data_IF_929053939361
#
_entry.id   IF_929053939361
#
_cell.length_a   1.000
_cell.length_b   1.000
_cell.length_c   1.000
_cell.angle_alpha   90.00
_cell.angle_beta   90.00
_cell.angle_gamma   90.00
#
_symmetry.space_group_name_H-M   'P 1'
#
loop_
_entity.id
_entity.type
_entity.pdbx_description
1 polymer ?
#
# COMPACT_ATOMS: atom_id res chain seq x y z
N UNK A 1 -62.14 -45.67 -8.71
CA UNK A 1 -61.05 -45.77 -9.31
C UNK A 1 -60.17 -44.45 -9.49
N UNK A 2 -59.15 -44.23 -10.15
CA UNK A 2 -58.47 -42.82 -10.28
C UNK A 2 -58.22 -42.89 -11.72
N UNK A 3 -58.68 -41.82 -12.27
CA UNK A 3 -58.03 -41.26 -13.95
C UNK A 3 -56.94 -40.42 -13.62
N UNK A 4 -55.64 -41.28 -14.44
CA UNK A 4 -54.82 -40.82 -14.44
C UNK A 4 -54.44 -38.97 -15.45
N UNK A 5 -55.37 -39.07 -16.48
CA UNK A 5 -55.69 -37.85 -16.95
C UNK A 5 -56.69 -36.89 -16.70
N UNK A 6 -57.05 -37.14 -16.17
CA UNK A 6 -58.42 -36.60 -15.25
C UNK A 6 -57.73 -35.97 -14.09
N UNK A 7 -56.55 -36.67 -13.56
CA UNK A 7 -56.15 -36.10 -12.63
C UNK A 7 -57.36 -36.28 -11.18
N UNK A 8 -58.52 -36.94 -11.15
CA UNK A 8 -59.55 -37.07 -10.33
C UNK A 8 -59.88 -38.61 -9.75
N UNK A 9 -60.46 -38.82 -8.83
CA UNK A 9 -60.93 -39.97 -8.40
C UNK A 9 -62.04 -40.11 -8.83
N UNK A 10 -62.57 -41.45 -9.72
CA UNK A 10 -63.97 -41.88 -10.69
C UNK A 10 -64.71 -42.99 -10.15
N UNK A 11 -65.72 -42.77 -10.14
CA UNK A 11 -67.08 -43.95 -9.31
C UNK A 11 -67.38 -44.59 -10.31
N UNK A 12 -67.67 -45.68 -10.43
CA UNK A 12 -68.33 -47.16 -11.10
C UNK A 12 -69.48 -46.05 -12.46
N UNK A 13 -70.02 -45.81 -11.91
CA UNK A 13 -70.99 -45.01 -12.76
C UNK A 13 -70.45 -44.34 -13.99
N UNK A 14 -69.19 -43.61 -13.68
CA UNK A 14 -68.70 -42.63 -14.59
C UNK A 14 -68.00 -43.52 -15.61
N UNK A 15 -67.22 -44.47 -14.87
CA UNK A 15 -67.12 -45.33 -15.64
C UNK A 15 -67.96 -46.29 -16.99
N UNK A 16 -68.79 -46.49 -16.64
CA UNK A 16 -70.20 -47.23 -17.24
C UNK A 16 -70.77 -46.61 -18.48
N UNK A 17 -70.88 -44.92 -17.70
CA UNK A 17 -71.59 -43.84 -19.32
C UNK A 17 -70.33 -43.79 -19.83
N UNK A 18 -69.56 -44.52 -19.80
CA UNK A 18 -67.99 -44.33 -21.08
C UNK A 18 -67.38 -42.65 -20.95
N UNK A 19 -67.72 -42.13 -20.21
CA UNK A 19 -67.22 -40.58 -20.00
C UNK A 19 -65.55 -40.51 -20.14
N UNK A 20 -65.04 -41.85 -19.28
CA UNK A 20 -63.39 -42.33 -19.23
C UNK A 20 -62.97 -43.31 -19.72
N UNK A 21 -63.99 -44.26 -20.98
CA UNK A 21 -63.80 -45.03 -21.47
C UNK A 21 -62.45 -45.06 -22.02
N UNK A 22 -61.55 -43.84 -22.42
CA UNK A 22 -60.73 -44.24 -23.51
C UNK A 22 -59.23 -43.45 -22.64
N UNK A 23 -59.56 -43.30 -21.08
CA UNK A 23 -58.81 -43.10 -19.99
C UNK A 23 -58.01 -43.60 -19.22
N UNK A 24 -56.89 -43.98 -18.77
CA UNK A 24 -55.86 -45.03 -18.14
C UNK A 24 -56.73 -44.90 -16.52
N UNK A 25 -57.07 -45.61 -15.94
CA UNK A 25 -57.81 -45.81 -14.64
C UNK A 25 -57.03 -46.61 -13.75
N UNK A 26 -56.08 -46.46 -12.64
CA UNK A 26 -55.25 -46.88 -11.76
C UNK A 26 -56.78 -46.69 -10.46
N UNK A 27 -56.12 -48.32 -9.82
CA UNK A 27 -56.60 -48.40 -8.30
C UNK A 27 -56.31 -47.09 -7.07
N UNK A 28 -57.62 -47.06 -7.08
CA UNK A 28 -57.14 -44.99 -5.82
C UNK A 28 -56.38 -45.46 -4.67
N UNK A 29 -56.15 -47.01 -3.83
CA UNK A 29 -55.23 -46.53 -3.07
C UNK A 29 -53.65 -46.61 -3.52
N UNK A 30 -53.56 -47.00 -4.53
CA UNK A 30 -52.00 -47.08 -5.36
C UNK A 30 -51.73 -45.49 -5.45
N UNK A 31 -52.36 -44.96 -6.29
CA UNK A 31 -52.08 -43.86 -6.74
C UNK A 31 -52.41 -42.72 -5.18
N UNK A 32 -53.06 -43.48 -4.07
CA UNK A 32 -53.16 -42.46 -2.99
C UNK A 32 -51.80 -42.51 -2.60
N UNK A 33 -51.12 -43.80 -2.24
CA UNK A 33 -50.02 -44.08 -1.66
C UNK A 33 -48.42 -43.43 -2.55
N UNK A 34 -48.68 -43.43 -4.33
CA UNK A 34 -48.03 -42.43 -4.69
C UNK A 34 -47.91 -41.12 -4.84
N UNK A 35 -48.93 -40.48 -4.72
CA UNK A 35 -49.61 -39.20 -4.22
C UNK A 35 -48.43 -38.50 -3.22
N UNK A 36 -48.99 -39.44 -1.84
CA UNK A 36 -48.48 -39.21 -0.78
C UNK A 36 -47.26 -39.30 -1.02
N UNK A 37 -46.94 -40.22 -0.75
CA UNK A 37 -44.93 -39.94 -1.12
C UNK A 37 -44.52 -39.14 -1.97
N UNK A 38 -44.99 -38.41 -2.90
CA UNK A 38 -44.45 -37.80 -4.08
C UNK A 38 -44.76 -36.20 -3.27
N UNK A 39 -45.81 -36.07 -2.65
CA UNK A 39 -46.12 -34.65 -2.13
C UNK A 39 -44.66 -34.71 -0.52
N UNK A 40 -44.61 -35.61 0.22
CA UNK A 40 -43.85 -35.82 1.16
C UNK A 40 -42.75 -35.59 0.76
N UNK A 41 -42.04 -35.91 -0.68
CA UNK A 41 -40.50 -35.68 -1.16
C UNK A 41 -40.23 -34.18 -1.68
N UNK A 42 -41.62 -34.03 -1.89
CA UNK A 42 -41.77 -32.09 -2.64
C UNK A 42 -41.47 -31.55 -0.96
N UNK A 43 -42.08 -32.04 -0.13
CA UNK A 43 -42.26 -31.14 1.25
C UNK A 43 -40.96 -31.18 1.83
N UNK A 44 -40.05 -32.72 1.58
CA UNK A 44 -39.02 -33.01 2.27
C UNK A 44 -38.04 -31.45 1.62
N UNK A 45 -38.05 -31.49 0.41
CA UNK A 45 -36.72 -30.53 -0.83
C UNK A 45 -37.23 -29.33 -0.13
N UNK A 46 -38.26 -28.55 0.20
CA UNK A 46 -39.17 -27.52 0.49
C UNK A 46 -38.33 -27.06 1.54
N UNK A 47 -38.55 -28.11 2.52
CA UNK A 47 -37.46 -27.91 3.92
C UNK A 47 -36.23 -27.84 3.79
N UNK A 48 -35.60 -28.17 3.29
CA UNK A 48 -34.40 -28.62 3.02
C UNK A 48 -34.03 -26.83 2.94
N UNK A 49 -34.69 -26.37 1.14
CA UNK A 49 -34.50 -25.16 1.07
C UNK A 49 -34.79 -23.78 2.00
N UNK A 50 -35.42 -24.05 2.92
CA UNK A 50 -36.55 -23.09 3.92
C UNK A 50 -34.93 -23.46 5.17
N UNK A 51 -33.98 -24.46 5.16
CA UNK A 51 -33.03 -24.32 6.16
C UNK A 51 -32.06 -23.51 5.86
N UNK A 52 -31.34 -23.63 4.22
CA UNK A 52 -30.23 -23.23 3.47
C UNK A 52 -30.84 -21.58 3.77
N UNK A 53 -32.04 -20.95 3.65
CA UNK A 53 -32.39 -19.96 3.31
C UNK A 53 -31.89 -19.43 5.13
N UNK A 54 -32.14 -20.09 5.94
CA UNK A 54 -32.10 -19.37 7.11
C UNK A 54 -30.76 -18.99 7.33
N UNK A 55 -30.18 -20.14 7.29
CA UNK A 55 -28.79 -20.23 7.36
C UNK A 55 -28.18 -18.88 6.55
N UNK A 56 -28.39 -18.36 5.49
CA UNK A 56 -28.08 -17.91 4.74
C UNK A 56 -28.12 -16.03 5.73
N UNK A 57 -29.72 -16.12 6.06
CA UNK A 57 -30.18 -14.82 6.54
C UNK A 57 -29.13 -14.54 7.72
N UNK A 58 -28.81 -16.07 8.30
CA UNK A 58 -27.81 -15.49 9.61
C UNK A 58 -26.15 -15.01 9.17
N UNK A 59 -25.71 -15.11 7.85
CA UNK A 59 -24.48 -15.56 7.07
C UNK A 59 -24.43 -13.85 7.13
N UNK A 60 -25.75 -13.19 6.54
CA UNK A 60 -25.90 -11.86 6.14
C UNK A 60 -26.08 -11.19 7.69
N UNK A 61 -26.49 -11.32 8.44
CA UNK A 61 -26.73 -10.69 9.57
C UNK A 61 -25.02 -10.79 10.40
N UNK A 62 -24.67 -11.75 9.95
CA UNK A 62 -23.07 -11.75 10.78
C UNK A 62 -22.18 -10.84 9.55
N UNK A 63 -22.43 -10.25 8.33
CA UNK A 63 -21.90 -9.62 7.55
C UNK A 63 -22.50 -8.23 7.63
N UNK A 64 -23.30 -7.53 8.26
CA UNK A 64 -23.94 -6.64 8.33
C UNK A 64 -23.06 -6.14 9.78
N UNK A 65 -22.92 -6.66 10.54
CA UNK A 65 -22.19 -6.62 11.99
C UNK A 65 -20.48 -6.50 11.75
N UNK A 66 -20.60 -7.01 11.15
CA UNK A 66 -18.69 -7.08 10.35
C UNK A 66 -18.28 -6.00 9.73
N UNK A 67 -19.39 -5.32 8.40
CA UNK A 67 -19.25 -4.31 8.33
C UNK A 67 -19.46 -2.86 9.23
N UNK A 68 -20.42 -2.76 10.59
CA UNK A 68 -20.25 -2.33 11.12
C UNK A 68 -19.15 -2.03 12.11
N UNK A 69 -18.58 -3.09 12.10
CA UNK A 69 -17.62 -2.69 13.08
C UNK A 69 -16.18 -2.34 12.41
N UNK A 70 -15.86 -3.07 10.88
CA UNK A 70 -14.62 -2.84 10.17
C UNK A 70 -15.04 -1.01 9.98
N UNK A 71 -16.51 -0.70 9.86
CA UNK A 71 -16.38 0.69 9.23
C UNK A 71 -15.75 1.85 10.65
N UNK A 72 -16.21 1.13 11.48
CA UNK A 72 -16.13 2.37 13.47
C UNK A 72 -14.52 2.28 13.00
N UNK A 73 -13.77 1.04 13.15
CA UNK A 73 -12.23 0.88 12.77
C UNK A 73 -11.74 1.84 11.68
N UNK A 74 -11.97 1.42 10.67
CA UNK A 74 -11.49 2.74 9.23
C UNK A 74 -11.66 3.94 9.38
N UNK A 75 -13.12 4.31 10.31
CA UNK A 75 -13.10 5.95 10.28
C UNK A 75 -12.16 5.99 11.49
N UNK A 76 -12.11 5.43 12.98
CA UNK A 76 -10.94 5.61 13.66
C UNK A 76 -9.78 5.83 13.18
N UNK A 77 -9.21 4.83 12.00
CA UNK A 77 -8.00 4.86 11.70
C UNK A 77 -7.54 6.08 10.60
N UNK A 78 -8.51 6.70 9.43
CA UNK A 78 -8.72 7.86 9.33
C UNK A 78 -8.50 9.33 9.85
N UNK A 79 -9.18 9.62 11.05
CA UNK A 79 -9.41 10.58 12.12
C UNK A 79 -8.13 10.74 12.71
N UNK A 80 -6.70 9.72 13.03
CA UNK A 80 -5.94 9.36 13.55
C UNK A 80 -4.86 9.62 12.45
N UNK A 81 -4.99 9.66 11.55
CA UNK A 81 -4.11 10.40 10.46
C UNK A 81 -4.55 11.77 9.96
N UNK A 82 -5.51 12.11 10.19
CA UNK A 82 -5.86 13.68 9.71
C UNK A 82 -5.50 14.21 11.35
N UNK A 83 -5.65 13.76 12.35
CA UNK A 83 -5.01 14.66 13.67
C UNK A 83 -3.28 14.87 13.49
N UNK A 84 -2.95 13.60 13.21
CA UNK A 84 -1.35 13.39 12.52
C UNK A 84 -0.93 14.55 12.23
N UNK A 85 -1.45 14.77 11.38
CA UNK A 85 -1.07 15.84 9.96
C UNK A 85 -1.47 17.52 10.45
N UNK A 86 -2.72 17.48 11.31
CA UNK A 86 -2.94 18.65 11.97
C UNK A 86 -1.84 18.97 13.12
N UNK A 87 -1.43 17.97 13.27
CA UNK A 87 -0.15 18.54 14.97
C UNK A 87 0.98 18.22 14.52
N UNK A 88 1.22 18.23 13.08
CA UNK A 88 2.63 18.35 12.26
C UNK A 88 2.80 19.70 11.97
N UNK A 89 1.44 20.54 11.79
CA UNK A 89 1.38 21.75 10.82
C UNK A 89 1.43 22.45 12.50
N UNK A 90 0.66 22.10 13.03
CA UNK A 90 0.73 22.91 14.62
C UNK A 90 2.14 22.77 15.09
N UNK A 91 3.30 21.73 14.86
CA UNK A 91 4.38 22.23 15.57
C UNK A 91 5.24 23.10 14.00
N UNK A 92 5.39 22.99 13.42
CA UNK A 92 5.78 24.00 11.75
C UNK A 92 5.04 25.66 12.46
N UNK A 93 4.21 25.70 12.83
CA UNK A 93 3.60 27.24 13.18
C UNK A 93 4.32 27.34 13.97
N UNK A 94 4.72 26.74 15.19
CA UNK A 94 4.97 27.25 16.48
C UNK A 94 6.99 27.02 16.07
N UNK A 95 7.50 26.36 15.03
CA UNK A 95 8.60 27.02 15.04
C UNK A 95 9.00 28.00 14.13
N UNK A 96 7.73 28.57 13.31
CA UNK A 96 7.77 29.33 12.51
C UNK A 96 7.50 31.00 13.34
N UNK A 97 6.68 30.85 14.28
CA UNK A 97 6.68 31.66 15.27
C UNK A 97 7.76 31.95 16.00
N UNK A 98 8.56 30.81 16.72
CA UNK A 98 9.37 31.20 17.23
C UNK A 98 10.72 31.68 16.78
N UNK A 99 10.69 31.84 15.37
CA UNK A 99 11.58 32.84 14.31
C UNK A 99 11.60 33.98 14.71
N UNK A 100 10.01 34.05 13.84
CA UNK A 100 9.50 35.61 14.09
C UNK A 100 9.70 36.43 15.29
N UNK A 101 9.96 35.60 16.68
CA UNK A 101 9.83 36.04 17.73
C UNK A 101 11.17 36.64 18.00
N UNK A 102 12.61 35.63 17.58
CA UNK A 102 14.03 36.04 17.76
C UNK A 102 14.45 36.96 16.57
N UNK A 103 13.87 37.41 15.83
CA UNK A 103 14.43 38.32 14.93
C UNK A 103 13.27 39.64 15.65
N UNK A 104 12.41 39.36 16.28
CA UNK A 104 11.62 40.65 16.73
C UNK A 104 12.74 40.73 18.20
N UNK A 105 13.09 40.29 19.04
CA UNK A 105 14.15 40.41 19.93
C UNK A 105 15.58 40.40 19.60
N UNK A 106 15.81 40.31 18.22
CA UNK A 106 17.25 40.64 17.97
C UNK A 106 16.72 42.36 16.85
N UNK A 107 16.36 42.51 17.03
CA UNK A 107 15.89 44.35 16.29
C UNK A 107 15.80 44.95 17.33
N UNK A 108 14.73 44.69 18.56
CA UNK A 108 14.81 45.62 19.37
C UNK A 108 16.15 45.35 20.47
N UNK A 109 16.88 44.42 20.37
CA UNK A 109 18.26 44.34 20.90
C UNK A 109 19.08 45.52 20.70
N UNK A 110 18.81 45.77 19.25
CA UNK A 110 20.24 46.41 18.86
C UNK A 110 19.49 47.90 18.34
N UNK A 111 17.94 48.29 18.64
CA UNK A 111 17.82 49.26 19.00
C UNK A 111 17.93 49.98 20.22
N UNK A 112 17.96 49.03 20.97
CA UNK A 112 17.81 49.42 22.22
C UNK A 112 19.14 49.77 22.89
N UNK A 113 20.33 48.88 22.55
CA UNK A 113 21.96 49.35 22.63
C UNK A 113 22.16 50.42 21.77
N UNK A 114 21.31 50.73 20.65
CA UNK A 114 21.67 52.25 20.12
C UNK A 114 21.36 53.41 21.17
N UNK A 115 20.02 53.41 21.27
CA UNK A 115 19.31 54.38 22.57
C UNK A 115 20.10 54.28 23.56
N UNK A 116 20.39 53.39 24.36
CA UNK A 116 21.34 53.18 25.37
C UNK A 116 22.89 54.34 25.20
N UNK A 117 23.66 53.89 24.35
CA UNK A 117 24.47 54.33 23.93
C UNK A 117 24.58 55.40 23.47
N UNK A 118 23.67 56.56 22.89
CA UNK A 118 23.18 57.84 22.52
C UNK A 118 23.11 58.74 23.41
N UNK A 119 22.16 57.88 24.75
CA UNK A 119 21.98 58.50 25.80
C UNK A 119 23.20 59.03 26.71
N UNK A 120 23.90 57.90 26.60
CA UNK A 120 25.66 57.92 27.51
C UNK A 120 26.01 59.14 26.98
N UNK A 121 26.16 58.82 25.46
CA UNK A 121 27.21 59.99 24.64
C UNK A 121 27.05 61.84 24.94
N UNK A 122 25.50 61.55 24.68
CA UNK A 122 24.89 62.87 24.50
C UNK A 122 24.69 63.90 26.48
N UNK A 123 24.49 62.95 27.43
CA UNK A 123 24.96 63.27 28.81
C UNK A 123 26.17 63.62 28.77
N UNK A 124 27.37 62.76 28.75
CA UNK A 124 28.65 63.15 28.58
C UNK A 124 29.22 64.99 27.51
N UNK A 125 28.10 64.60 26.59
CA UNK A 125 28.31 65.96 25.98
C UNK A 125 27.90 67.17 26.39
N UNK A 126 26.74 67.17 27.01
CA UNK A 126 26.40 68.26 27.58
C UNK A 126 27.02 68.61 28.86
N UNK A 127 27.25 67.19 29.69
CA UNK A 127 28.42 68.13 30.97
C UNK A 127 29.54 68.68 30.56
N UNK A 128 30.39 68.08 29.67
CA UNK A 128 31.21 68.81 28.81
C UNK A 128 31.63 70.43 28.45
N UNK A 129 30.12 70.86 27.85
CA UNK A 129 29.62 71.41 27.47
C UNK A 129 29.58 72.92 28.30
N UNK A 130 28.29 72.68 29.56
CA UNK A 130 28.18 72.55 30.63
C UNK A 130 29.50 73.93 31.19
N UNK A 131 30.45 72.27 31.75
CA UNK A 131 31.40 72.44 31.52
C UNK A 131 32.81 73.77 31.46
N UNK A 132 32.70 74.07 29.56
CA UNK A 132 33.14 74.97 29.24
C UNK A 132 32.21 76.45 29.32
N UNK A 133 31.55 75.95 29.42
CA UNK A 133 30.80 77.47 29.86
C UNK A 133 30.73 77.95 30.69
N UNK A 134 30.94 76.91 32.06
CA UNK A 134 31.37 78.08 33.02
C UNK A 134 33.10 78.16 33.14
N UNK A 135 33.97 77.56 32.35
CA UNK A 135 35.21 77.97 32.13
C UNK A 135 35.80 79.20 31.51
N UNK A 136 34.51 79.34 30.92
CA UNK A 136 34.61 80.57 29.95
C UNK A 136 34.08 81.89 30.45
N UNK A 137 33.83 81.69 32.14
CA UNK A 137 33.20 82.93 32.79
C UNK A 137 34.86 83.14 33.55
N UNK A 138 35.44 82.95 33.54
CA UNK A 138 36.79 83.21 34.35
C UNK A 138 37.12 84.31 33.88
N UNK A 139 37.58 84.98 35.04
CA UNK A 139 37.98 86.65 34.66
C UNK A 139 39.58 86.47 35.00
N UNK A 140 40.69 85.26 35.27
CA UNK A 140 41.56 85.63 35.82
C UNK A 140 42.46 85.02 34.10
N UNK A 141 43.26 85.80 33.44
CA UNK A 141 43.62 85.14 31.70
C UNK A 141 44.65 84.35 32.25
N UNK A 142 45.23 84.02 33.42
CA UNK A 142 46.72 82.96 33.30
C UNK A 142 45.92 81.44 33.54
N UNK A 143 45.08 82.06 34.69
CA UNK A 143 44.45 80.62 35.29
C UNK A 143 43.48 80.06 34.06
N UNK A 144 42.34 80.67 33.41
CA UNK A 144 42.11 80.70 31.73
C UNK A 144 42.78 80.21 30.80
N UNK A 145 44.21 80.62 30.92
CA UNK A 145 45.06 79.80 29.49
C UNK A 145 45.67 78.28 29.72
N UNK A 146 45.99 78.07 31.47
CA UNK A 146 46.28 77.10 31.66
C UNK A 146 45.52 75.70 31.67
N UNK A 147 43.87 75.74 31.55
CA UNK A 147 43.20 74.78 31.17
C UNK A 147 42.46 75.12 29.42
N UNK A 148 42.41 75.58 29.00
CA UNK A 148 41.64 76.60 27.85
C UNK A 148 42.43 75.46 26.65
N UNK A 149 43.93 74.88 26.44
CA UNK A 149 44.33 74.21 25.41
C UNK A 149 44.01 72.84 25.57
N UNK A 150 43.51 72.11 26.71
CA UNK A 150 43.24 70.72 27.17
C UNK A 150 41.71 70.53 26.52
N UNK A 151 41.03 71.73 27.41
CA UNK A 151 39.61 72.10 27.19
C UNK A 151 39.16 71.48 25.43
N UNK A 152 39.92 72.32 24.59
CA UNK A 152 39.53 72.77 23.33
C UNK A 152 40.26 71.18 22.55
N UNK A 153 41.21 70.91 23.25
CA UNK A 153 40.96 69.60 22.12
C UNK A 153 40.29 68.05 22.89
N UNK A 154 39.85 68.59 23.85
CA UNK A 154 38.61 67.42 24.18
C UNK A 154 37.57 67.43 23.90
N UNK A 155 37.32 69.04 23.62
CA UNK A 155 35.75 69.59 22.40
C UNK A 155 35.72 68.69 21.19
N UNK A 156 37.26 69.17 20.98
CA UNK A 156 37.00 68.62 19.14
C UNK A 156 37.16 66.95 19.44
N UNK A 157 37.68 66.00 20.42
CA UNK A 157 37.76 64.64 20.05
C UNK A 157 36.53 63.88 20.18
N UNK A 158 35.88 65.15 21.09
CA UNK A 158 33.96 64.71 21.35
C UNK A 158 33.47 64.96 20.02
N UNK A 159 33.59 66.35 19.54
CA UNK A 159 32.65 66.21 18.29
C UNK A 159 32.97 65.28 17.20
N UNK A 160 34.12 64.69 17.18
CA UNK A 160 35.03 63.81 16.02
C UNK A 160 34.53 62.70 16.25
N UNK A 161 34.07 62.57 17.47
CA UNK A 161 33.39 60.98 17.59
C UNK A 161 32.01 60.68 17.35
N UNK A 162 30.89 62.03 17.63
CA UNK A 162 29.79 62.33 17.13
C UNK A 162 30.03 62.22 15.26
N UNK A 163 30.83 62.12 14.68
CA UNK A 163 30.94 61.83 12.87
C UNK A 163 30.87 60.60 12.87
N UNK A 164 30.73 59.95 11.91
CA UNK A 164 29.96 58.98 10.69
C UNK A 164 29.38 57.77 11.65
N UNK A 165 28.29 57.54 11.27
CA UNK A 165 27.34 56.28 11.86
C UNK A 165 26.76 56.38 13.43
N UNK A 166 26.83 57.57 14.16
CA UNK A 166 26.59 57.67 15.67
C UNK A 166 25.11 57.96 15.86
N UNK A 167 24.59 58.69 14.07
CA UNK A 167 23.52 59.13 14.23
C UNK A 167 22.21 58.34 13.07
N UNK A 168 22.62 57.64 12.65
CA UNK A 168 22.30 56.61 11.76
C UNK A 168 21.59 55.24 12.44
N UNK A 169 20.21 54.75 11.94
CA UNK A 169 19.51 53.86 12.52
C UNK A 169 20.40 52.73 12.01
N UNK A 170 20.62 51.71 12.35
CA UNK A 170 21.26 50.38 12.54
C UNK A 170 20.60 49.67 11.95
N UNK A 171 19.30 49.48 12.36
CA UNK A 171 17.70 48.67 11.93
C UNK A 171 17.10 49.47 11.62
N UNK A 172 16.03 48.13 10.13
CA UNK A 172 14.82 48.71 10.19
C UNK A 172 13.42 47.85 10.67
N UNK A 173 12.44 48.43 10.81
CA UNK A 173 11.38 48.13 11.42
C UNK A 173 10.48 46.93 10.60
N UNK A 174 10.62 46.94 9.37
CA UNK A 174 10.29 46.31 8.84
C UNK A 174 10.48 44.47 8.90
N UNK A 175 10.06 43.50 9.15
CA UNK A 175 10.06 41.87 9.04
C UNK A 175 10.70 41.85 7.76
N UNK A 176 11.51 40.99 7.49
CA UNK A 176 12.19 40.62 5.94
C UNK A 176 11.80 38.97 6.02
N UNK A 177 10.58 38.89 5.72
CA UNK A 177 10.17 36.79 6.65
C UNK A 177 8.44 37.03 5.12
N UNK A 178 9.10 36.12 4.35
CA UNK A 178 7.31 35.75 3.37
C UNK A 178 7.20 34.44 4.14
N UNK A 179 5.88 33.92 3.91
CA UNK A 179 5.78 32.64 4.65
C UNK A 179 4.68 31.86 2.98
N UNK A 180 5.65 31.12 1.86
CA UNK A 180 4.84 30.71 1.09
C UNK A 180 4.25 29.32 1.51
N UNK A 181 3.01 29.20 1.52
CA UNK A 181 1.81 28.01 1.71
C UNK A 181 1.42 27.63 0.58
N UNK A 182 1.87 27.85 -0.89
CA UNK A 182 1.14 27.30 -1.77
C UNK A 182 1.31 25.74 -2.13
N UNK A 183 2.68 25.36 -2.23
CA UNK A 183 3.07 23.68 -2.07
C UNK A 183 2.45 22.81 -0.92
N UNK A 184 1.94 23.33 0.21
CA UNK A 184 1.26 22.55 1.01
C UNK A 184 -0.28 22.49 0.86
N UNK A 185 -0.79 23.91 0.26
CA UNK A 185 -1.87 23.65 -0.07
C UNK A 185 -2.78 22.74 -1.38
N UNK A 186 -1.39 22.76 -2.25
CA UNK A 186 -1.70 21.72 -3.42
C UNK A 186 -1.22 20.44 -2.57
N UNK A 187 -0.75 19.87 -1.63
CA UNK A 187 -0.58 18.98 -1.13
C UNK A 187 -1.62 18.25 -0.67
N UNK A 188 -2.56 19.22 0.10
CA UNK A 188 -3.39 18.90 0.96
C UNK A 188 -5.01 18.83 0.05
N UNK A 189 -5.26 19.71 -0.96
CA UNK A 189 -5.85 19.44 -2.23
C UNK A 189 -5.68 18.39 -3.22
N UNK A 190 -4.11 17.85 -2.76
CA UNK A 190 -4.42 16.25 -3.47
C UNK A 190 -4.40 15.23 -2.16
N UNK A 191 -5.02 15.06 -1.03
CA UNK A 191 -5.58 14.44 -0.61
C UNK A 191 -6.18 13.73 -0.86
N UNK A 192 -6.62 12.45 -0.51
CA UNK A 192 -7.57 11.40 -1.56
C UNK A 192 -7.77 10.22 -0.95
N UNK A 193 -8.80 9.13 -0.69
CA UNK A 193 -8.59 8.18 -0.69
C UNK A 193 -7.92 7.49 -1.43
N UNK A 194 -6.58 6.82 -1.71
CA UNK A 194 -5.89 5.90 -2.71
C UNK A 194 -6.15 4.73 -2.24
N UNK A 195 -7.61 3.95 -3.61
CA UNK A 195 -7.80 2.54 -3.02
C UNK A 195 -6.75 1.63 -3.43
N UNK A 196 -6.41 0.95 -2.04
CA UNK A 196 -5.76 -0.06 -2.24
C UNK A 196 -6.51 -1.25 -2.80
N UNK A 197 -6.02 -1.08 -4.23
CA UNK A 197 -6.32 -2.51 -5.05
C UNK A 197 -6.41 -3.22 -4.62
N UNK A 198 -7.38 -3.89 -3.76
CA UNK A 198 -7.19 -5.31 -3.21
C UNK A 198 -7.28 -6.68 -3.92
N UNK A 199 -5.97 -6.35 -4.22
CA UNK A 199 -4.91 -7.39 -4.64
C UNK A 199 -4.61 -7.96 -3.53
N UNK A 200 -5.53 -9.06 -2.89
CA UNK A 200 -4.46 -9.67 -2.08
C UNK A 200 -3.29 -10.39 -2.94
N UNK A 201 -2.03 -10.19 -2.16
CA UNK A 201 -1.06 -10.07 -3.03
C UNK A 201 -0.84 -11.64 -3.73
N UNK A 202 -0.96 -11.84 -5.15
CA UNK A 202 -0.56 -12.99 -5.79
C UNK A 202 0.82 -13.47 -5.17
N UNK A 203 1.29 -14.64 -5.49
CA UNK A 203 2.46 -14.89 -4.67
C UNK A 203 3.68 -14.17 -5.56
N UNK A 204 4.91 -14.13 -4.65
CA UNK A 204 5.89 -13.75 -5.51
C UNK A 204 6.60 -14.76 -6.75
N UNK A 205 7.02 -14.26 -7.39
CA UNK A 205 7.05 -15.19 -8.42
C UNK A 205 8.46 -15.89 -8.38
N UNK A 206 8.15 -17.35 -8.00
CA UNK A 206 9.04 -18.79 -7.93
C UNK A 206 10.57 -18.01 -8.47
N UNK A 207 11.62 -18.56 -7.87
CA UNK A 207 12.82 -18.34 -8.48
C UNK A 207 13.52 -19.78 -8.61
N UNK A 208 13.72 -20.62 -10.04
CA UNK A 208 14.47 -21.70 -10.66
C UNK A 208 15.91 -21.85 -10.04
N UNK A 209 15.72 -23.15 -8.89
CA UNK A 209 17.22 -23.49 -8.40
C UNK A 209 18.54 -23.89 -9.78
N UNK A 210 18.63 -22.89 -10.33
CA UNK A 210 19.53 -23.86 -11.69
C UNK A 210 20.64 -24.84 -10.98
N UNK A 211 20.74 -24.54 -10.05
CA UNK A 211 22.31 -25.83 -9.20
C UNK A 211 21.89 -27.01 -9.33
N UNK A 212 19.95 -27.27 -8.86
CA UNK A 212 19.45 -28.25 -8.75
C UNK A 212 18.57 -28.82 -9.92
N UNK A 213 18.43 -28.41 -10.59
CA UNK A 213 17.88 -28.71 -12.18
C UNK A 213 18.76 -29.24 -12.96
N UNK A 214 18.44 -30.64 -13.32
CA UNK A 214 19.31 -31.25 -14.63
C UNK A 214 17.93 -31.90 -15.72
N UNK A 215 19.11 -32.38 -16.48
CA UNK A 215 18.84 -33.48 -17.51
C UNK A 215 19.14 -34.59 -17.44
N UNK A 216 18.12 -35.81 -17.23
CA UNK A 216 18.82 -37.49 -17.50
C UNK A 216 18.32 -37.99 -18.56
N UNK A 217 18.73 -38.23 -19.33
CA UNK A 217 18.51 -39.28 -20.36
C UNK A 217 16.96 -38.66 -21.50
N UNK A 218 16.09 -39.08 -21.35
CA UNK A 218 14.72 -38.10 -21.94
C UNK A 218 14.07 -37.97 -20.56
N UNK A 219 14.33 -37.78 -19.30
CA UNK A 219 14.00 -36.80 -18.42
C UNK A 219 14.11 -35.59 -17.58
N UNK A 220 14.09 -34.28 -17.42
CA UNK A 220 14.36 -33.32 -16.25
C UNK A 220 13.44 -33.17 -15.21
N UNK A 221 14.43 -32.78 -14.27
CA UNK A 221 14.46 -32.76 -13.08
C UNK A 221 14.22 -30.75 -12.74
N UNK A 222 13.31 -30.68 -12.46
CA UNK A 222 13.30 -28.84 -12.08
C UNK A 222 13.06 -28.62 -10.80
N UNK A 223 13.86 -27.61 -9.84
CA UNK A 223 13.76 -27.24 -9.12
C UNK A 223 13.34 -25.43 -8.94
N UNK A 224 12.35 -25.25 -7.38
CA UNK A 224 12.32 -24.12 -7.22
C UNK A 224 12.17 -23.34 -5.83
N UNK A 225 12.34 -22.46 -5.60
CA UNK A 225 11.84 -21.80 -4.24
C UNK A 225 11.15 -20.49 -4.55
N UNK A 226 10.41 -20.19 -3.31
CA UNK A 226 10.08 -18.70 -3.30
C UNK A 226 10.89 -17.57 -2.82
N UNK A 227 11.13 -16.41 -3.28
CA UNK A 227 11.68 -15.44 -2.80
C UNK A 227 12.42 -15.22 -0.97
N UNK A 228 12.95 -15.08 -0.67
CA UNK A 228 13.42 -15.10 0.81
C UNK A 228 12.79 -13.87 1.38
N UNK A 229 12.29 -12.74 0.76
CA UNK A 229 11.50 -11.77 1.85
C UNK A 229 10.38 -12.09 1.24
N UNK A 230 9.20 -13.27 0.16
CA UNK A 230 8.40 -13.15 -0.03
C UNK A 230 7.42 -13.00 1.47
N UNK A 231 6.34 -12.32 1.53
CA UNK A 231 5.78 -12.27 2.69
C UNK A 231 4.33 -12.99 2.24
N UNK A 232 4.08 -13.85 1.44
CA UNK A 232 2.82 -13.87 0.84
C UNK A 232 2.71 -14.85 0.82
N UNK A 233 1.92 -15.95 1.46
CA UNK A 233 1.89 -17.26 1.23
C UNK A 233 1.47 -17.92 -0.51
N UNK A 234 2.07 -18.83 -0.66
CA UNK A 234 1.55 -19.62 -2.02
C UNK A 234 0.84 -21.10 -1.37
N UNK A 235 -0.28 -21.47 -2.12
CA UNK A 235 -0.88 -22.57 -2.38
C UNK A 235 -0.33 -23.79 -2.78
N UNK A 236 0.45 -23.29 -4.12
CA UNK A 236 1.00 -24.46 -4.91
C UNK A 236 1.82 -23.07 -5.68
N UNK A 237 2.08 -24.60 -6.96
CA UNK A 237 2.87 -23.96 -7.89
C UNK A 237 2.22 -24.26 -9.81
N UNK A 238 2.83 -24.20 -10.65
CA UNK A 238 2.31 -24.65 -12.02
C UNK A 238 3.53 -24.88 -12.70
N UNK A 239 4.18 -25.46 -12.67
CA UNK A 239 5.23 -25.87 -13.91
C UNK A 239 4.62 -26.00 -15.05
N UNK A 240 5.35 -25.26 -16.13
CA UNK A 240 4.81 -25.62 -17.34
C UNK A 240 6.58 -25.74 -18.22
N UNK A 241 6.23 -26.53 -19.84
CA UNK A 241 7.22 -26.93 -20.50
C UNK A 241 6.47 -26.85 -21.78
N UNK A 242 7.49 -26.59 -22.85
CA UNK A 242 7.05 -26.50 -24.30
C UNK A 242 7.37 -27.57 -24.96
N UNK A 243 6.94 -27.82 -26.25
CA UNK A 243 6.97 -28.84 -26.80
C UNK A 243 8.64 -29.60 -27.59
N UNK A 244 9.65 -28.48 -27.17
CA UNK A 244 10.82 -29.05 -27.46
C UNK A 244 11.22 -28.24 -28.68
N UNK A 245 10.17 -27.49 -29.96
CA UNK A 245 10.39 -27.09 -30.40
C UNK A 245 9.65 -25.23 -30.85
N UNK A 246 10.03 -25.06 -29.24
CA UNK A 246 9.47 -23.73 -29.36
C UNK A 246 8.13 -23.92 -29.87
N UNK A 247 7.08 -24.13 -29.19
CA UNK A 247 5.83 -24.02 -29.61
C UNK A 247 5.08 -24.02 -28.60
N UNK A 248 3.59 -24.65 -28.13
CA UNK A 248 2.99 -23.97 -27.06
C UNK A 248 3.70 -24.58 -25.85
N UNK A 249 3.33 -23.52 -24.85
CA UNK A 249 3.51 -24.30 -23.10
C UNK A 249 2.11 -25.38 -22.71
N UNK A 250 2.91 -26.23 -22.10
CA UNK A 250 2.03 -26.81 -21.49
C UNK A 250 2.09 -27.17 -19.78
N UNK A 251 1.33 -27.27 -19.10
CA UNK A 251 1.30 -27.48 -17.67
C UNK A 251 1.64 -28.52 -17.21
N UNK A 252 2.75 -29.38 -16.97
CA UNK A 252 3.07 -30.70 -16.80
C UNK A 252 3.55 -30.92 -15.30
N UNK A 253 3.00 -30.00 -14.52
CA UNK A 253 3.15 -30.18 -12.86
C UNK A 253 1.81 -28.75 -12.29
N UNK A 254 1.02 -29.59 -11.40
CA UNK A 254 -0.05 -28.38 -10.36
C UNK A 254 0.21 -28.72 -8.87
N UNK A 255 0.89 -28.21 -7.94
CA UNK A 255 0.50 -28.99 -6.62
C UNK A 255 2.01 -27.84 -5.83
N UNK A 256 1.54 -28.43 -4.62
CA UNK A 256 2.63 -27.68 -3.75
C UNK A 256 4.28 -27.75 -3.22
N UNK A 257 4.52 -28.91 -4.26
CA UNK A 257 5.84 -29.34 -3.85
C UNK A 257 6.87 -28.06 -4.63
N UNK A 258 8.03 -28.23 -4.66
CA UNK A 258 9.48 -27.09 -5.17
C UNK A 258 9.63 -28.24 -5.52
N UNK A 259 9.68 -29.01 -6.25
CA UNK A 259 10.85 -29.72 -7.20
C UNK A 259 9.60 -30.47 -7.73
N UNK A 260 9.80 -31.13 -9.27
CA UNK A 260 9.43 -32.05 -10.17
C UNK A 260 10.14 -32.40 -10.93
N UNK A 261 10.31 -34.03 -11.28
CA UNK A 261 10.84 -34.62 -12.58
C UNK A 261 9.69 -34.60 -13.56
N UNK A 262 10.14 -34.53 -14.88
CA UNK A 262 9.24 -34.71 -16.10
C UNK A 262 10.18 -35.87 -16.77
N UNK A 263 9.47 -36.93 -17.10
CA UNK A 263 9.79 -38.12 -17.63
C UNK A 263 8.95 -38.03 -19.49
N UNK A 264 10.02 -38.81 -20.37
CA UNK A 264 9.28 -39.26 -21.78
C UNK A 264 9.34 -37.99 -22.77
N UNK A 265 10.18 -36.99 -22.45
CA UNK A 265 10.53 -35.73 -22.96
C UNK A 265 11.51 -36.84 -24.56
N UNK A 266 11.25 -36.24 -25.88
CA UNK A 266 11.91 -36.51 -27.05
C UNK A 266 13.23 -36.37 -26.78
N UNK A 267 14.38 -37.19 -27.01
CA UNK A 267 15.62 -37.08 -26.92
C UNK A 267 16.56 -35.96 -27.90
N UNK A 268 17.65 -35.79 -27.63
CA UNK A 268 18.29 -34.43 -28.04
C UNK A 268 17.52 -33.30 -28.37
N UNK A 269 16.51 -32.69 -28.06
CA UNK A 269 15.28 -31.79 -27.84
C UNK A 269 15.47 -30.64 -26.67
N UNK A 270 15.69 -29.66 -27.18
CA UNK A 270 15.71 -28.62 -26.20
C UNK A 270 14.94 -27.96 -25.57
N UNK A 271 14.13 -27.98 -24.87
CA UNK A 271 13.16 -27.82 -24.20
C UNK A 271 12.74 -26.11 -23.16
N UNK A 272 12.09 -25.74 -22.95
CA UNK A 272 11.77 -24.10 -22.34
C UNK A 272 11.37 -24.21 -21.16
N UNK A 273 11.29 -24.11 -20.00
CA UNK A 273 10.89 -24.80 -18.90
C UNK A 273 10.22 -23.22 -18.17
N UNK A 274 9.35 -23.20 -17.39
CA UNK A 274 8.88 -21.94 -16.51
C UNK A 274 8.26 -22.30 -15.40
N UNK A 275 7.98 -21.47 -14.28
CA UNK A 275 7.28 -22.17 -13.28
C UNK A 275 6.68 -20.68 -12.44
N UNK A 276 4.97 -20.63 -12.33
CA UNK A 276 4.03 -19.55 -11.45
C UNK A 276 3.70 -19.89 -10.56
N UNK A 277 3.47 -19.30 -9.47
CA UNK A 277 2.70 -19.45 -7.92
C UNK A 277 1.34 -19.29 -7.72
N UNK A 278 0.91 -19.50 -7.35
CA UNK A 278 -0.51 -19.43 -7.20
C UNK A 278 -1.68 -19.35 -5.19
N UNK A 279 -2.13 -18.79 -5.60
CA UNK A 279 -3.10 -18.58 -4.21
C UNK A 279 -4.49 -18.61 -4.71
N UNK A 280 -5.38 -18.77 -3.43
CA UNK A 280 -7.23 -18.07 -3.59
C UNK A 280 -7.15 -16.73 -4.36
N UNK A 281 -5.99 -16.10 -4.32
CA UNK A 281 -6.67 -14.70 -5.10
C UNK A 281 -5.64 -14.85 -6.54
N UNK A 282 -4.91 -15.26 -7.06
CA UNK A 282 -4.20 -15.54 -8.29
C UNK A 282 -3.06 -16.24 -8.53
N UNK A 283 -2.88 -15.82 -9.93
CA UNK A 283 -1.68 -16.16 -9.74
C UNK A 283 -0.54 -15.15 -10.15
N UNK A 284 0.93 -15.60 -9.76
CA UNK A 284 2.23 -14.59 -10.01
C UNK A 284 2.47 -14.50 -11.07
N UNK A 285 3.48 -13.58 -11.65
CA UNK A 285 4.07 -13.83 -12.85
C UNK A 285 5.12 -15.17 -13.25
N UNK A 286 5.10 -15.63 -14.47
CA UNK A 286 6.04 -16.73 -14.41
C UNK A 286 7.86 -16.27 -14.18
N UNK A 287 8.34 -17.44 -13.77
CA UNK A 287 9.70 -17.83 -13.80
C UNK A 287 10.61 -17.28 -14.45
N UNK A 288 12.06 -16.87 -14.86
CA UNK A 288 12.75 -16.93 -16.16
C UNK A 288 12.97 -18.26 -16.90
N UNK A 289 12.52 -17.91 -18.18
CA UNK A 289 12.43 -19.12 -18.84
C UNK A 289 14.16 -19.84 -18.73
N UNK A 290 14.09 -21.60 -18.40
CA UNK A 290 14.92 -22.12 -18.18
C UNK A 290 14.88 -23.19 -19.68
N UNK A 291 16.22 -23.06 -20.06
CA UNK A 291 16.53 -23.86 -21.19
C UNK A 291 16.97 -25.10 -20.85
N UNK A 292 16.29 -26.25 -20.89
CA UNK A 292 17.19 -27.65 -20.97
C UNK A 292 17.06 -28.55 -22.26
N UNK A 293 18.32 -28.97 -21.95
CA UNK A 293 18.38 -30.37 -23.34
C UNK A 293 18.60 -31.34 -22.88
N UNK A 294 18.03 -32.63 -23.45
CA UNK A 294 17.96 -34.04 -23.23
C UNK A 294 18.78 -34.52 -24.03
N UNK A 295 19.23 -35.65 -23.43
CA UNK A 295 20.58 -36.38 -24.15
C UNK A 295 20.29 -37.37 -25.29
N UNK A 296 20.90 -37.23 -26.13
CA UNK A 296 21.14 -38.64 -26.84
C UNK A 296 20.69 -39.42 -26.43
N UNK A 297 19.77 -39.98 -27.38
CA UNK A 297 18.94 -41.85 -26.76
C UNK A 297 20.12 -42.42 -27.03
N UNK A 298 20.53 -43.16 -26.19
CA UNK A 298 21.11 -44.63 -26.49
C UNK A 298 19.69 -45.48 -26.94
N UNK A 299 19.91 -45.59 -28.26
CA UNK A 299 19.36 -46.96 -29.01
C UNK A 299 19.59 -48.50 -27.99
N UNK A 300 18.36 -48.91 -27.61
CA UNK A 300 18.45 -49.75 -26.80
C UNK A 300 19.13 -50.91 -27.66
N UNK A 301 20.54 -51.26 -27.12
CA UNK A 301 21.01 -52.49 -28.17
C UNK A 301 20.37 -53.86 -27.76
N UNK A 302 19.93 -54.01 -29.64
CA UNK A 302 19.25 -54.91 -30.04
C UNK A 302 20.05 -56.59 -28.73
N UNK A 303 19.17 -57.23 -28.06
CA UNK A 303 19.12 -58.42 -27.84
C UNK A 303 19.43 -59.15 -29.39
N UNK A 304 19.65 -59.68 -29.57
CA UNK A 304 20.30 -60.93 -31.06
C UNK A 304 18.20 -61.59 -30.69
N UNK A 305 17.51 -61.61 -31.42
CA UNK A 305 16.28 -62.14 -31.70
C UNK A 305 16.54 -63.63 -31.86
N UNK A 306 15.94 -64.50 -30.97
CA UNK A 306 16.45 -66.33 -31.34
C UNK A 306 15.93 -66.32 -33.07
N UNK A 307 16.37 -66.03 -34.17
CA UNK A 307 16.34 -66.85 -34.98
C UNK A 307 17.78 -67.29 -36.06
N UNK A 308 18.24 -67.92 -35.21
CA UNK A 308 19.69 -67.89 -35.21
C UNK A 308 20.19 -69.58 -34.82
N UNK A 309 18.62 -70.59 -34.38
CA UNK A 309 18.94 -71.28 -34.02
C UNK A 309 18.42 -72.58 -35.01
N UNK A 310 17.93 -72.65 -36.35
CA UNK A 310 17.27 -73.87 -37.46
C UNK A 310 18.42 -73.25 -38.47
N UNK A 311 19.50 -74.20 -38.92
CA UNK A 311 19.86 -74.32 -40.26
C UNK A 311 21.20 -73.60 -40.36
N UNK A 312 22.54 -74.13 -40.26
CA UNK A 312 23.22 -75.47 -40.62
C UNK A 312 23.61 -76.79 -39.39
#
# INVERSE_FOLDING_TARGET
MYCVQCKMPVCYQCLEEGKHSSHEVKALGAMWKLHKSQLSQALNGLSDRAKEAKEFLVQLRNMVQQIQENSVEFEACLVAQCDALIDALNRRKAQLLARVNKEHEHKLKVVRDQISHCTVKLRQTTGLMEYCLEVIKENDPSGFLQISDALIRRVHLTEDQWGKGTLTPRMTTDFDLSLDNSPLLQSIHQLDFVQMKASSPVPATPILQLEECCTHNNSATLSWKQPPLSTVPAEGYILELDDGNGGQFREVYVGKETMCTVDGLHFNSTYNARVKAFNKTGVSQYSKTLVLQTSEGKALQQYPSERELRGV
#
